data_IF_934558446276
#
_entry.id   IF_934558446276
#
_cell.length_a   1.000
_cell.length_b   1.000
_cell.length_c   1.000
_cell.angle_alpha   90.00
_cell.angle_beta   90.00
_cell.angle_gamma   90.00
#
_symmetry.space_group_name_H-M   'P 1'
#
loop_
_entity.id
_entity.type
_entity.pdbx_description
1 polymer ?
#
# COMPACT_ATOMS: atom_id res chain seq x y z
N UNK A 1 -22.25 10.96 -22.92
CA UNK A 1 -21.47 10.77 -21.76
C UNK A 1 -21.30 9.62 -21.06
N UNK A 2 -19.52 8.91 -21.51
CA UNK A 2 -19.66 7.54 -21.07
C UNK A 2 -18.43 7.48 -20.16
N UNK A 3 -17.68 8.66 -19.17
CA UNK A 3 -16.37 8.72 -18.07
C UNK A 3 -16.52 10.33 -17.79
N UNK A 4 -16.43 10.11 -16.50
CA UNK A 4 -16.04 11.00 -15.73
C UNK A 4 -14.85 11.32 -15.07
N UNK A 5 -14.35 13.19 -15.03
CA UNK A 5 -13.13 12.60 -13.60
C UNK A 5 -14.19 13.62 -12.62
N UNK A 6 -13.68 12.58 -11.66
CA UNK A 6 -14.15 12.88 -10.13
C UNK A 6 -12.67 13.46 -9.05
N UNK A 7 -13.18 14.84 -8.73
CA UNK A 7 -12.30 15.25 -7.54
C UNK A 7 -12.41 14.85 -6.26
N UNK A 8 -11.51 14.06 -5.61
CA UNK A 8 -11.50 13.46 -4.27
C UNK A 8 -10.59 14.08 -3.12
N UNK A 9 -10.89 14.46 -2.32
CA UNK A 9 -9.80 15.00 -0.99
C UNK A 9 -10.27 13.55 0.09
N UNK A 10 -8.70 13.21 0.20
CA UNK A 10 -8.60 12.32 1.22
C UNK A 10 -7.65 13.21 2.31
N UNK A 11 -8.31 12.52 3.52
CA UNK A 11 -8.34 13.72 4.96
C UNK A 11 -8.08 12.79 6.07
N UNK A 12 -7.57 12.93 7.00
CA UNK A 12 -7.35 12.34 8.68
C UNK A 12 -8.41 13.18 8.95
N UNK A 13 -9.12 12.88 10.17
CA UNK A 13 -10.12 13.38 11.37
C UNK A 13 -9.58 12.80 12.56
N UNK A 14 -9.07 14.05 12.90
CA UNK A 14 -8.40 13.52 14.43
C UNK A 14 -9.58 13.17 15.37
N UNK A 15 -10.85 14.06 15.34
CA UNK A 15 -11.66 13.22 16.22
C UNK A 15 -12.33 11.82 16.51
N UNK A 16 -12.49 11.50 15.04
CA UNK A 16 -13.10 10.59 15.17
C UNK A 16 -11.87 9.14 14.84
N UNK A 17 -10.65 9.99 14.60
CA UNK A 17 -9.48 9.21 14.31
C UNK A 17 -9.49 7.84 13.15
N UNK A 18 -10.51 8.34 11.97
CA UNK A 18 -10.24 7.90 10.74
C UNK A 18 -9.96 8.34 9.56
N UNK A 19 -9.91 8.09 8.56
CA UNK A 19 -9.32 7.64 7.48
C UNK A 19 -10.36 8.33 6.08
N UNK A 20 -10.67 9.36 6.04
CA UNK A 20 -11.52 9.45 4.93
C UNK A 20 -11.14 10.32 3.45
N UNK A 21 -12.31 9.43 2.48
CA UNK A 21 -11.89 10.25 0.99
C UNK A 21 -13.46 10.86 0.63
N UNK A 22 -13.33 12.04 0.51
CA UNK A 22 -14.41 12.65 -0.03
C UNK A 22 -14.77 13.21 -1.43
N UNK A 23 -15.51 12.91 -1.96
CA UNK A 23 -15.93 13.65 -3.35
C UNK A 23 -16.31 14.76 -3.16
N UNK A 24 -15.73 15.81 -4.08
CA UNK A 24 -15.61 17.32 -4.04
C UNK A 24 -16.02 17.80 -5.31
N UNK A 25 -16.02 17.39 -6.30
CA UNK A 25 -16.90 18.04 -7.66
C UNK A 25 -16.76 16.58 -8.92
N UNK A 26 -17.64 16.28 -9.60
CA UNK A 26 -17.55 15.69 -10.68
C UNK A 26 -17.77 16.64 -12.25
N UNK A 27 -17.15 16.00 -12.98
CA UNK A 27 -16.80 16.79 -14.29
C UNK A 27 -17.57 15.87 -15.46
N UNK A 28 -18.66 15.92 -16.13
CA UNK A 28 -18.78 14.77 -17.27
C UNK A 28 -17.76 14.92 -18.79
N UNK A 29 -17.35 13.74 -19.18
CA UNK A 29 -16.18 13.83 -20.35
C UNK A 29 -17.05 13.28 -21.45
N UNK A 30 -17.39 14.05 -22.90
CA UNK A 30 -17.48 13.92 -23.68
C UNK A 30 -16.82 13.51 -24.50
N UNK A 31 -17.12 12.03 -25.13
CA UNK A 31 -16.01 11.85 -26.09
C UNK A 31 -17.20 11.72 -27.08
N UNK A 32 -15.95 12.21 -28.49
CA UNK A 32 -16.26 12.47 -29.27
C UNK A 32 -15.73 11.19 -30.56
N UNK A 33 -15.71 11.02 -31.43
CA UNK A 33 -15.40 9.46 -32.11
C UNK A 33 -15.15 10.40 -33.57
N UNK A 34 -13.93 10.60 -34.14
CA UNK A 34 -13.21 11.16 -35.50
C UNK A 34 -14.28 10.26 -36.62
N UNK A 35 -14.52 10.73 -37.44
CA UNK A 35 -14.86 9.53 -38.50
C UNK A 35 -13.45 9.27 -39.20
N UNK A 36 -12.40 9.78 -38.78
CA UNK A 36 -10.95 9.25 -39.20
C UNK A 36 -10.22 7.89 -38.21
N UNK A 37 -10.58 7.72 -37.33
CA UNK A 37 -10.18 6.14 -36.89
C UNK A 37 -8.63 6.54 -36.09
N UNK A 38 -8.81 8.03 -35.55
CA UNK A 38 -7.44 8.04 -34.74
C UNK A 38 -8.21 8.45 -33.43
N UNK A 39 -8.48 7.86 -32.85
CA UNK A 39 -8.69 7.92 -31.60
C UNK A 39 -9.54 8.91 -30.53
N UNK A 40 -11.13 8.37 -30.73
CA UNK A 40 -11.89 10.08 -29.93
C UNK A 40 -11.38 10.67 -28.91
N UNK A 41 -11.70 11.87 -29.40
CA UNK A 41 -10.93 12.87 -28.25
C UNK A 41 -11.79 12.90 -27.12
N UNK A 42 -11.38 13.39 -26.12
CA UNK A 42 -12.02 13.38 -24.79
C UNK A 42 -12.04 14.84 -23.74
N UNK A 43 -13.61 15.58 -24.31
CA UNK A 43 -13.50 16.68 -23.89
C UNK A 43 -14.58 16.60 -22.52
N UNK A 44 -13.75 17.26 -21.25
CA UNK A 44 -14.37 17.57 -20.09
C UNK A 44 -15.04 18.91 -20.31
N UNK A 45 -16.48 18.37 -19.41
CA UNK A 45 -17.60 20.16 -20.10
C UNK A 45 -17.33 20.90 -19.09
N UNK A 46 -17.93 20.58 -17.95
CA UNK A 46 -18.26 21.29 -16.75
C UNK A 46 -17.62 20.66 -15.76
N UNK A 47 -17.26 21.52 -14.16
CA UNK A 47 -16.76 20.93 -13.31
C UNK A 47 -18.26 21.42 -12.30
N UNK A 48 -18.85 20.28 -11.47
CA UNK A 48 -19.69 20.78 -10.57
C UNK A 48 -19.63 20.06 -9.34
N UNK A 49 -19.76 21.37 -8.51
CA UNK A 49 -19.59 20.63 -6.95
C UNK A 49 -20.47 19.38 -6.38
N UNK A 50 -20.03 18.53 -5.65
CA UNK A 50 -20.75 17.24 -5.65
C UNK A 50 -22.05 17.94 -4.49
N UNK A 51 -21.33 18.67 -3.47
CA UNK A 51 -23.01 19.10 -1.99
C UNK A 51 -24.26 19.68 -3.05
N UNK A 52 -24.13 20.45 -4.66
CA UNK A 52 -25.10 20.58 -5.36
C UNK A 52 -25.63 19.40 -6.20
N UNK A 53 -25.01 18.39 -6.27
CA UNK A 53 -25.77 17.40 -6.70
C UNK A 53 -25.76 16.22 -5.85
N UNK A 54 -25.98 16.00 -4.89
CA UNK A 54 -26.37 14.99 -3.33
C UNK A 54 -27.44 15.13 -3.34
N UNK A 55 -28.36 15.85 -3.66
CA UNK A 55 -29.76 16.14 -3.58
C UNK A 55 -30.57 15.22 -4.41
N UNK A 56 -29.91 15.47 -5.53
CA UNK A 56 -29.98 15.02 -6.83
C UNK A 56 -30.14 12.96 -6.99
N UNK A 57 -28.82 12.85 -6.62
CA UNK A 57 -28.13 11.29 -6.72
C UNK A 57 -28.70 10.52 -5.54
N UNK A 58 -29.17 10.95 -4.40
CA UNK A 58 -30.36 10.54 -3.24
C UNK A 58 -31.35 10.16 -3.73
N UNK A 59 -31.82 10.61 -4.35
CA UNK A 59 -32.93 10.24 -5.35
C UNK A 59 -32.85 9.11 -6.40
N UNK A 60 -31.71 9.05 -7.33
CA UNK A 60 -31.04 7.88 -7.91
C UNK A 60 -30.96 6.88 -7.82
N UNK A 61 -31.27 5.34 -7.95
CA UNK A 61 -31.25 4.13 -7.14
C UNK A 61 -30.50 3.62 -8.82
N UNK A 62 -29.50 2.58 -7.50
CA UNK A 62 -28.55 1.78 -8.37
C UNK A 62 -28.38 0.46 -8.09
N UNK A 63 -28.50 -0.34 -9.00
CA UNK A 63 -28.37 -1.90 -8.70
C UNK A 63 -26.68 -2.49 -8.07
N UNK A 64 -26.69 -2.52 -7.13
CA UNK A 64 -25.14 -2.80 -6.42
C UNK A 64 -24.54 -4.61 -7.16
N UNK A 65 -25.73 -5.28 -7.00
CA UNK A 65 -25.41 -6.92 -7.64
C UNK A 65 -26.24 -7.26 -8.69
N UNK A 66 -25.47 -7.55 -9.42
CA UNK A 66 -25.98 -8.64 -10.80
C UNK A 66 -26.92 -10.29 -10.45
N UNK A 67 -26.45 -10.44 -9.30
CA UNK A 67 -26.89 -11.68 -9.00
C UNK A 67 -28.37 -11.49 -8.11
N UNK A 68 -28.68 -10.23 -6.92
CA UNK A 68 -29.82 -10.31 -6.81
C UNK A 68 -30.09 -8.64 -6.90
N UNK A 69 -31.57 -8.94 -7.43
CA UNK A 69 -32.45 -7.66 -8.10
C UNK A 69 -32.80 -7.16 -6.68
N UNK A 70 -32.46 -7.21 -5.32
CA UNK A 70 -33.18 -6.59 -4.42
C UNK A 70 -31.44 -5.76 -3.52
N UNK A 71 -30.65 -5.65 -4.03
CA UNK A 71 -29.50 -5.29 -3.80
C UNK A 71 -29.61 -3.62 -4.16
N UNK A 72 -30.14 -2.91 -3.80
CA UNK A 72 -30.28 -1.45 -4.30
C UNK A 72 -29.54 -0.19 -3.39
N UNK A 73 -28.86 0.70 -3.93
CA UNK A 73 -28.40 1.85 -3.24
C UNK A 73 -28.66 3.11 -3.85
N UNK A 74 -28.57 4.13 -3.07
CA UNK A 74 -28.40 5.80 -3.79
C UNK A 74 -27.49 5.51 -4.57
N UNK A 75 -27.10 6.50 -5.45
CA UNK A 75 -26.26 6.90 -6.33
C UNK A 75 -25.03 8.16 -5.25
N UNK A 76 -25.62 8.30 -4.18
CA UNK A 76 -24.79 9.08 -3.23
C UNK A 76 -24.29 8.20 -2.10
N UNK A 77 -25.02 7.29 -1.98
CA UNK A 77 -24.32 6.19 -1.12
C UNK A 77 -23.34 5.40 -1.90
N UNK A 78 -23.15 5.44 -3.03
CA UNK A 78 -22.46 4.97 -4.03
C UNK A 78 -21.19 5.63 -4.37
N UNK A 79 -21.15 7.18 -4.15
CA UNK A 79 -20.08 8.00 -4.03
C UNK A 79 -19.49 8.33 -2.56
N UNK A 80 -20.40 8.00 -1.58
CA UNK A 80 -20.19 8.24 -0.20
C UNK A 80 -19.37 6.83 -0.02
N UNK A 81 -19.50 5.99 -0.28
CA UNK A 81 -18.74 4.59 0.30
C UNK A 81 -18.00 4.41 -0.53
N UNK A 82 -17.85 5.27 -1.65
CA UNK A 82 -15.94 5.29 -2.63
C UNK A 82 -16.08 4.47 -3.07
N UNK A 83 -17.61 3.45 -3.38
CA UNK A 83 -17.02 2.16 -4.25
C UNK A 83 -17.34 2.28 -6.16
N UNK A 84 -16.70 3.53 -6.38
CA UNK A 84 -16.29 3.75 -8.09
C UNK A 84 -15.13 3.06 -8.02
N UNK A 85 -14.64 2.99 -9.17
CA UNK A 85 -13.19 2.41 -9.76
C UNK A 85 -12.47 3.75 -11.03
N UNK A 86 -11.49 4.07 -11.10
CA UNK A 86 -10.75 5.02 -12.02
C UNK A 86 -9.38 4.63 -11.56
N UNK A 87 -8.96 5.83 -12.74
CA UNK A 87 -7.45 5.89 -12.83
C UNK A 87 -7.31 7.22 -12.45
N UNK A 88 -5.86 7.05 -11.64
CA UNK A 88 -5.51 8.86 -10.86
C UNK A 88 -5.09 9.36 -12.13
N UNK A 89 -5.72 10.59 -12.68
CA UNK A 89 -5.21 11.78 -14.21
C UNK A 89 -4.57 13.05 -13.39
N UNK A 90 -4.58 13.00 -11.75
CA UNK A 90 -4.22 14.32 -11.71
C UNK A 90 -4.09 13.95 -9.96
N UNK A 91 -2.75 14.32 -9.70
CA UNK A 91 -2.57 15.03 -8.13
C UNK A 91 -2.33 16.24 -7.96
N UNK A 92 -2.68 16.99 -6.63
CA UNK A 92 -2.09 18.26 -5.89
C UNK A 92 -0.21 18.06 -6.13
N UNK A 93 -0.15 19.02 -7.21
CA UNK A 93 1.40 18.80 -7.47
C UNK A 93 1.97 20.70 -7.73
N UNK A 94 3.14 20.89 -7.40
CA UNK A 94 3.57 22.52 -7.62
C UNK A 94 3.39 23.40 -8.68
N UNK A 95 3.46 22.02 -9.80
CA UNK A 95 2.98 22.59 -11.84
C UNK A 95 1.91 22.43 -11.67
N UNK A 96 1.31 21.80 -11.26
CA UNK A 96 -0.38 21.73 -12.00
C UNK A 96 -0.48 20.80 -12.98
N UNK A 97 0.59 19.60 -13.35
CA UNK A 97 0.81 18.91 -14.31
C UNK A 97 -0.37 17.90 -13.73
N UNK A 98 -0.85 17.19 -14.98
CA UNK A 98 -1.35 16.11 -14.82
C UNK A 98 -0.18 14.70 -15.39
N UNK A 99 -0.77 13.52 -14.72
CA UNK A 99 0.19 12.46 -14.81
C UNK A 99 0.61 12.55 -16.13
N UNK A 100 -0.45 12.55 -17.28
CA UNK A 100 0.09 12.54 -19.16
C UNK A 100 1.43 13.69 -19.11
N UNK A 101 1.02 14.72 -18.54
CA UNK A 101 2.37 15.59 -18.97
C UNK A 101 4.23 15.16 -18.56
N UNK A 102 3.81 14.11 -17.53
CA UNK A 102 5.02 14.13 -17.24
C UNK A 102 5.78 12.10 -17.03
N UNK A 103 4.54 11.68 -17.23
CA UNK A 103 4.79 10.20 -17.78
C UNK A 103 4.85 10.04 -19.20
N UNK A 104 5.88 10.00 -19.83
CA UNK A 104 5.62 9.90 -21.34
C UNK A 104 5.01 8.68 -21.99
N UNK A 105 4.94 7.40 -21.79
CA UNK A 105 4.59 6.08 -21.68
C UNK A 105 3.39 5.79 -20.83
N UNK A 106 2.41 4.76 -21.17
CA UNK A 106 1.23 4.37 -20.74
C UNK A 106 2.23 3.07 -19.06
N UNK A 107 3.21 2.74 -19.35
CA UNK A 107 3.71 1.88 -18.65
C UNK A 107 3.87 2.86 -17.66
N UNK A 108 4.53 4.30 -17.69
CA UNK A 108 5.31 4.67 -16.92
C UNK A 108 4.15 5.47 -16.16
N UNK A 109 3.29 6.11 -16.59
CA UNK A 109 1.83 6.59 -16.03
C UNK A 109 0.99 5.21 -14.90
N UNK A 110 0.83 3.91 -15.55
CA UNK A 110 0.30 3.29 -14.79
C UNK A 110 1.71 2.68 -13.08
N UNK A 111 2.88 2.81 -13.56
CA UNK A 111 3.57 2.83 -12.25
C UNK A 111 3.13 3.69 -11.41
N UNK A 112 3.07 5.07 -12.35
CA UNK A 112 3.27 6.25 -11.00
C UNK A 112 1.62 6.06 -10.37
N UNK A 113 0.87 5.72 -11.19
CA UNK A 113 -0.84 5.69 -10.10
C UNK A 113 -0.40 4.49 -9.20
N UNK A 114 -0.16 3.72 -9.32
CA UNK A 114 0.46 2.11 -8.61
C UNK A 114 1.27 3.08 -7.49
N UNK A 115 2.17 3.89 -7.38
CA UNK A 115 3.10 4.27 -6.39
C UNK A 115 2.01 5.15 -6.18
N UNK A 116 1.56 6.37 -6.15
CA UNK A 116 0.13 6.68 -5.49
C UNK A 116 -0.77 6.39 -4.66
N UNK A 117 -1.31 5.12 -5.00
CA UNK A 117 -2.11 4.62 -4.56
C UNK A 117 -1.38 3.87 -3.38
N UNK A 118 -0.72 3.41 -3.58
CA UNK A 118 0.40 2.43 -2.66
C UNK A 118 1.01 3.77 -1.20
N UNK A 119 1.02 4.72 -1.69
CA UNK A 119 1.54 5.72 -0.57
C UNK A 119 0.06 6.22 -0.18
N UNK A 120 -0.75 6.42 -0.28
CA UNK A 120 -2.26 6.56 0.06
C UNK A 120 -2.53 5.03 1.19
N UNK A 121 -2.56 4.15 0.59
CA UNK A 121 -2.65 2.95 1.52
C UNK A 121 -1.42 2.70 2.57
N UNK A 122 -0.31 3.12 2.35
CA UNK A 122 0.59 3.08 3.66
C UNK A 122 0.65 4.48 4.62
N UNK A 123 -0.01 5.46 4.11
CA UNK A 123 0.16 6.24 4.96
C UNK A 123 -1.31 5.95 5.84
N UNK A 124 -2.35 5.39 5.27
CA UNK A 124 -3.29 5.21 5.85
C UNK A 124 -3.22 4.06 7.05
N UNK A 125 -2.45 3.15 6.61
CA UNK A 125 -1.88 1.83 7.68
C UNK A 125 -0.77 2.28 8.44
N UNK A 126 -0.09 3.19 8.23
CA UNK A 126 0.97 3.74 9.40
C UNK A 126 0.09 4.84 10.33
N UNK A 127 -1.09 5.93 9.61
CA UNK A 127 -1.63 6.60 11.24
C UNK A 127 -1.43 6.28 12.27
N UNK A 128 -1.50 5.12 13.00
CA UNK A 128 -1.56 4.35 14.00
C UNK A 128 -0.10 4.14 14.47
N UNK A 129 1.37 4.22 13.83
CA UNK A 129 2.41 3.96 14.04
C UNK A 129 2.35 2.50 13.71
N UNK A 130 3.97 2.36 13.03
CA UNK A 130 3.97 1.15 12.65
C UNK A 130 3.85 0.04 13.47
N UNK A 131 3.12 -1.01 14.20
CA UNK A 131 3.28 -1.98 14.87
C UNK A 131 4.36 -2.78 14.87
N UNK A 132 5.21 -2.16 16.14
CA UNK A 132 6.97 -3.04 16.29
C UNK A 132 6.86 -4.51 15.76
N UNK A 133 7.83 -4.16 14.64
CA UNK A 133 7.98 -5.59 13.82
C UNK A 133 8.06 -6.48 15.04
N UNK A 134 7.27 -7.44 14.85
CA UNK A 134 7.78 -9.08 15.57
C UNK A 134 9.22 -9.78 15.42
N UNK A 135 9.46 -9.07 14.22
CA UNK A 135 10.80 -9.18 13.61
C UNK A 135 12.03 -8.66 15.12
N UNK A 136 11.79 -8.03 16.15
CA UNK A 136 12.69 -7.65 17.04
C UNK A 136 12.72 -8.06 17.74
N UNK A 137 11.74 -9.41 18.71
CA UNK A 137 11.60 -10.41 19.52
C UNK A 137 12.46 -11.11 18.74
N UNK A 138 12.22 -11.97 17.52
CA UNK A 138 12.65 -12.74 17.50
C UNK A 138 14.20 -12.48 16.61
N UNK A 139 14.36 -11.41 16.06
CA UNK A 139 15.92 -11.21 16.14
C UNK A 139 17.07 -11.15 17.26
N UNK A 140 16.31 -10.65 18.22
CA UNK A 140 16.57 -10.38 19.83
C UNK A 140 17.01 -12.25 19.93
N UNK A 141 15.75 -12.75 19.82
CA UNK A 141 15.95 -14.54 20.68
C UNK A 141 17.08 -14.92 19.27
N UNK A 142 17.13 -14.73 18.38
CA UNK A 142 18.42 -14.78 17.53
C UNK A 142 19.61 -14.82 17.63
N UNK A 143 19.76 -13.34 17.84
CA UNK A 143 20.81 -13.15 18.60
C UNK A 143 21.37 -13.82 20.03
N UNK A 144 20.54 -14.10 20.77
CA UNK A 144 21.04 -14.49 21.79
C UNK A 144 20.71 -16.19 21.74
N UNK A 145 20.47 -16.91 20.94
CA UNK A 145 20.35 -18.32 20.59
C UNK A 145 22.24 -17.96 20.13
N UNK A 146 22.20 -17.15 19.09
CA UNK A 146 24.18 -17.89 18.53
C UNK A 146 24.99 -17.02 19.25
N UNK A 147 24.77 -16.18 20.10
CA UNK A 147 25.94 -15.59 21.50
C UNK A 147 25.88 -16.95 22.54
N UNK A 148 24.75 -17.75 23.19
CA UNK A 148 24.55 -18.70 23.43
C UNK A 148 25.16 -20.11 22.50
N UNK A 149 25.42 -20.18 21.21
CA UNK A 149 25.92 -21.53 20.38
C UNK A 149 27.60 -21.03 20.62
N UNK A 150 27.91 -19.59 20.19
CA UNK A 150 29.21 -19.40 20.28
C UNK A 150 29.96 -19.45 22.13
N UNK A 151 29.24 -19.49 22.84
CA UNK A 151 30.05 -19.77 24.33
C UNK A 151 30.17 -21.25 23.84
N UNK A 152 28.85 -21.87 23.96
CA UNK A 152 28.59 -23.56 23.94
C UNK A 152 30.34 -23.70 23.09
N UNK A 153 30.64 -23.53 21.66
CA UNK A 153 31.52 -23.78 21.54
C UNK A 153 33.10 -23.52 21.97
N UNK A 154 33.15 -22.06 22.96
CA UNK A 154 34.29 -21.46 23.34
C UNK A 154 34.48 -22.65 24.04
N UNK A 155 33.52 -23.29 25.21
CA UNK A 155 33.81 -24.11 26.41
C UNK A 155 34.27 -25.54 25.74
N UNK A 156 33.45 -26.18 24.67
CA UNK A 156 33.94 -27.38 24.25
C UNK A 156 35.40 -27.23 23.74
N UNK A 157 36.21 -25.87 23.42
CA UNK A 157 37.60 -26.20 22.82
C UNK A 157 38.07 -25.94 23.60
N UNK A 158 37.98 -25.24 24.87
CA UNK A 158 38.65 -25.22 26.30
C UNK A 158 38.72 -26.74 27.53
N UNK A 159 37.34 -27.39 26.97
CA UNK A 159 37.85 -28.46 27.33
C UNK A 159 38.23 -29.71 26.92
N UNK A 160 38.31 -29.30 25.22
CA UNK A 160 39.05 -30.55 24.40
C UNK A 160 40.50 -30.17 24.30
N UNK A 161 41.57 -29.11 24.77
CA UNK A 161 42.89 -28.77 25.37
C UNK A 161 43.27 -28.89 26.43
N UNK A 162 42.57 -29.18 27.38
CA UNK A 162 42.79 -30.08 28.52
C UNK A 162 42.75 -30.95 29.10
N UNK A 163 42.28 -31.98 28.14
CA UNK A 163 42.62 -33.53 28.03
C UNK A 163 43.61 -33.83 26.73
N UNK A 164 44.19 -33.32 26.18
CA UNK A 164 45.35 -33.48 25.68
C UNK A 164 47.02 -33.59 26.57
N UNK A 165 46.78 -32.94 27.71
CA UNK A 165 48.04 -32.78 28.84
C UNK A 165 48.35 -33.37 29.62
N UNK A 166 47.31 -34.42 29.47
CA UNK A 166 46.95 -35.61 30.95
C UNK A 166 48.08 -36.91 30.32
N UNK A 167 47.79 -37.23 28.83
CA UNK A 167 48.20 -38.42 28.67
C UNK A 167 49.81 -38.53 27.89
N UNK A 168 51.23 -37.39 28.52
CA UNK A 168 51.83 -37.50 28.06
C UNK A 168 52.99 -37.82 29.13
N UNK A 169 52.32 -38.05 30.46
CA UNK A 169 53.10 -38.94 31.87
C UNK A 169 53.49 -39.72 32.54
N UNK A 170 53.11 -40.61 31.51
CA UNK A 170 53.38 -42.30 32.24
C UNK A 170 54.06 -42.99 31.12
N UNK A 171 55.13 -43.59 31.09
CA UNK A 171 55.80 -44.15 30.41
C UNK A 171 57.83 -43.69 31.01
N UNK A 172 57.87 -44.07 32.16
CA UNK A 172 59.31 -43.80 32.25
C UNK A 172 59.41 -45.28 33.06
N UNK A 173 60.20 -46.16 31.80
CA UNK A 173 60.54 -47.07 31.89
C UNK A 173 61.17 -47.99 33.42
N UNK A 174 61.38 -48.64 34.06
CA UNK A 174 62.46 -49.59 35.07
C UNK A 174 62.90 -50.60 33.72
N UNK A 175 64.11 -50.81 34.28
CA UNK A 175 65.08 -51.69 33.69
C UNK A 175 65.66 -52.62 34.91
N UNK A 176 65.39 -53.27 35.16
CA UNK A 176 66.29 -54.63 36.45
C UNK A 176 67.19 -55.11 35.43
N UNK A 177 68.45 -55.07 36.01
CA UNK A 177 69.19 -56.41 35.80
C UNK A 177 69.83 -57.25 36.17
#
# INVERSE_FOLDING_TARGET
>A
VTAYYIKESTYFDDRNAAFHTKVLAICPILKRDDDFGDGGTSYPLFWVKYDDLAPYLTKQTIMTSNLNNAAVMSMDDYFTKNMYKGKIYKTTNMLGKTLAQYCPTDSAMAKEQKRIEKELADFEQNLWGKPEPKDSLDSIARIDKKAAKALAKKNRRARGSSSSSASSASSAKVKKS
#
